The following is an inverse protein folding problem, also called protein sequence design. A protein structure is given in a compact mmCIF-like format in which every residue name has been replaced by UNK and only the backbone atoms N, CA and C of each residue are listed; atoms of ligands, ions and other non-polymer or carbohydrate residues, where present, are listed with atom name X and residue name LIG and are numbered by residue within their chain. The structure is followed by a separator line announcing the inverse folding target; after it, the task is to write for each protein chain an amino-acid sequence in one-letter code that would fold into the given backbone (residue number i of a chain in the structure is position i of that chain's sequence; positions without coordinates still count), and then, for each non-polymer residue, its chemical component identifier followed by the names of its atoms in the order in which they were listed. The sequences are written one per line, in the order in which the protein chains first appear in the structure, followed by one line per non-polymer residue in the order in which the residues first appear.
data_IF_467753078154
#
_entry.id   IF_467753078154
#
_cell.length_a   1.000
_cell.length_b   1.000
_cell.length_c   1.000
_cell.angle_alpha   90.00
_cell.angle_beta   90.00
_cell.angle_gamma   90.00
#
_symmetry.space_group_name_H-M   'P 1'
#
loop_
_entity.id
_entity.type
_entity.pdbx_description
1 polymer ?
#
# COMPACT_ATOMS: atom_id res chain seq x y z
N UNK A 1 -1.68 -12.24 -11.64
CA UNK A 1 -1.75 -11.02 -11.28
C UNK A 1 -2.03 -9.94 -11.93
N UNK A 2 -2.80 -8.88 -11.50
CA UNK A 2 -3.20 -8.25 -12.08
C UNK A 2 -2.29 -6.86 -12.47
N UNK A 3 -2.32 -6.08 -13.56
CA UNK A 3 -1.64 -4.71 -14.37
C UNK A 3 -2.02 -4.15 -13.49
N UNK A 4 -0.86 -3.29 -13.27
CA UNK A 4 -1.01 -2.08 -12.52
C UNK A 4 -2.07 -0.88 -13.22
N UNK A 5 -2.44 -0.29 -12.83
CA UNK A 5 -2.64 0.69 -13.07
C UNK A 5 -2.52 2.27 -12.36
N UNK A 6 -1.92 3.05 -13.54
CA UNK A 6 -2.01 4.87 -12.90
C UNK A 6 -3.03 5.77 -14.03
N UNK A 7 -3.07 6.45 -12.36
CA UNK A 7 -3.84 7.78 -12.71
C UNK A 7 -3.29 8.92 -12.63
N UNK A 8 -3.37 9.84 -13.12
CA UNK A 8 -2.18 11.22 -13.24
C UNK A 8 -3.18 12.30 -13.68
N UNK A 9 -3.16 13.44 -12.95
CA UNK A 9 -4.17 14.83 -12.91
C UNK A 9 -5.76 14.58 -12.80
N UNK A 10 -5.92 13.31 -11.79
CA UNK A 10 -7.43 13.28 -11.60
C UNK A 10 -8.09 14.23 -10.22
N UNK A 11 -9.05 14.59 -10.70
CA UNK A 11 -9.36 15.54 -9.04
C UNK A 11 -10.40 13.88 -8.12
N UNK A 12 -10.04 14.22 -6.97
CA UNK A 12 -10.97 13.18 -6.03
C UNK A 12 -11.91 12.66 -6.34
N UNK A 13 -13.05 13.23 -6.90
CA UNK A 13 -14.44 12.43 -8.04
C UNK A 13 -13.83 11.80 -8.95
N UNK A 14 -13.34 12.35 -9.83
CA UNK A 14 -12.36 11.41 -11.17
C UNK A 14 -12.01 10.26 -10.61
N UNK A 15 -11.02 10.51 -9.92
CA UNK A 15 -10.33 9.38 -9.16
C UNK A 15 -11.01 8.19 -8.76
N UNK A 16 -12.13 8.34 -6.95
CA UNK A 16 -13.26 7.53 -7.19
C UNK A 16 -14.08 6.53 -8.22
N UNK A 17 -14.20 7.31 -9.00
CA UNK A 17 -14.91 6.91 -10.73
C UNK A 17 -14.42 5.95 -10.99
N UNK A 18 -13.06 6.39 -11.58
CA UNK A 18 -12.28 5.47 -11.94
C UNK A 18 -11.82 3.84 -11.14
N UNK A 19 -11.98 4.46 -10.14
CA UNK A 19 -11.46 3.16 -8.88
C UNK A 19 -12.89 2.49 -8.87
N UNK A 20 -14.36 3.15 -9.25
CA UNK A 20 -15.12 2.31 -9.15
C UNK A 20 -15.18 1.46 -10.45
N UNK A 21 -15.40 2.05 -11.61
CA UNK A 21 -15.24 1.62 -12.86
C UNK A 21 -14.02 0.19 -13.17
N UNK A 22 -13.03 0.22 -12.56
CA UNK A 22 -12.18 -0.88 -12.49
C UNK A 22 -12.54 -1.71 -11.07
N UNK A 23 -13.08 -1.55 -10.35
CA UNK A 23 -14.29 -2.57 -9.70
C UNK A 23 -14.88 -3.36 -10.06
N UNK A 24 -15.93 -2.50 -10.53
CA UNK A 24 -16.84 -3.19 -11.45
C UNK A 24 -16.31 -3.83 -12.13
N UNK A 25 -15.40 -3.81 -12.91
CA UNK A 25 -15.13 -5.05 -14.23
C UNK A 25 -14.31 -5.93 -13.43
N UNK A 26 -13.75 -5.73 -12.53
CA UNK A 26 -13.24 -6.95 -11.85
C UNK A 26 -14.49 -8.20 -11.75
N UNK A 27 -13.48 -9.35 -12.47
CA UNK A 27 -14.63 -11.02 -12.31
C UNK A 27 -14.31 -11.32 -10.85
N UNK A 28 -13.46 -10.83 -9.91
CA UNK A 28 -12.83 -11.37 -8.63
C UNK A 28 -12.94 -10.04 -7.84
N UNK A 29 -13.91 -9.71 -7.19
CA UNK A 29 -13.91 -8.60 -6.46
C UNK A 29 -13.11 -8.60 -5.35
N UNK A 30 -12.21 -7.04 -5.65
CA UNK A 30 -11.38 -7.26 -4.04
C UNK A 30 -12.40 -7.13 -2.90
N UNK A 31 -11.68 -8.02 -1.96
CA UNK A 31 -12.50 -7.94 -0.31
C UNK A 31 -12.20 -6.78 0.74
N UNK A 32 -10.91 -5.93 0.13
CA UNK A 32 -10.33 -4.84 0.71
C UNK A 32 -9.63 -4.03 -0.07
N UNK A 33 -9.83 -2.66 -0.18
CA UNK A 33 -9.33 -1.33 -1.08
C UNK A 33 -8.46 -0.44 0.05
N UNK A 34 -7.29 -0.67 0.13
CA UNK A 34 -6.36 0.35 0.76
C UNK A 34 -6.00 1.69 0.50
N UNK A 35 -6.50 2.73 0.85
CA UNK A 35 -6.04 4.02 0.01
C UNK A 35 -5.22 4.43 1.79
N UNK A 36 -4.03 5.10 0.73
CA UNK A 36 -3.04 5.98 2.03
C UNK A 36 -3.83 7.57 2.07
N UNK A 37 -3.84 7.29 3.59
CA UNK A 37 -5.02 8.62 4.34
C UNK A 37 -3.89 9.46 4.37
N UNK A 38 -2.93 9.80 4.18
CA UNK A 38 -1.66 11.33 3.73
C UNK A 38 -2.64 12.09 2.49
N UNK A 39 -2.88 13.60 2.75
CA UNK A 39 -3.51 14.43 2.10
C UNK A 39 -4.96 14.22 1.87
N UNK A 40 -4.78 13.86 0.34
CA UNK A 40 -6.43 13.72 -0.29
C UNK A 40 -7.11 12.09 -0.12
N UNK A 41 -6.26 11.44 0.15
CA UNK A 41 -6.59 9.97 -0.06
C UNK A 41 -7.59 9.62 1.18
N UNK A 42 -7.66 10.64 2.53
CA UNK A 42 -8.94 10.25 3.44
C UNK A 42 -10.17 10.29 2.45
N UNK A 43 -9.97 11.79 2.15
CA UNK A 43 -11.81 11.83 1.16
C UNK A 43 -11.69 10.95 0.37
N UNK A 44 -10.68 10.61 -0.41
CA UNK A 44 -10.65 9.50 -1.33
C UNK A 44 -11.51 7.97 -0.65
N UNK A 45 -10.85 7.42 0.24
CA UNK A 45 -11.88 6.35 0.91
C UNK A 45 -12.79 6.73 1.73
N UNK A 46 -13.53 8.12 1.75
CA UNK A 46 -14.42 8.21 2.64
C UNK A 46 -15.47 8.30 1.11
N UNK A 47 -15.19 8.43 0.29
CA UNK A 47 -16.49 8.32 -0.63
C UNK A 47 -16.49 7.20 -1.55
N UNK A 48 -15.43 6.46 -2.01
CA UNK A 48 -15.69 4.97 -2.23
C UNK A 48 -16.58 4.43 -0.90
N UNK A 49 -16.32 4.60 0.08
CA UNK A 49 -17.45 3.75 1.22
C UNK A 49 -18.80 4.29 0.44
N UNK A 50 -19.43 5.72 1.06
CA UNK A 50 -20.27 5.89 0.53
C UNK A 50 -20.72 5.21 -0.82
N UNK A 51 -20.08 5.00 -2.10
CA UNK A 51 -20.21 4.06 -2.83
C UNK A 51 -20.47 2.61 -2.90
N UNK A 52 -20.50 2.46 -1.91
CA UNK A 52 -20.23 0.61 -1.13
C UNK A 52 -19.29 0.00 -1.63
N UNK A 53 -18.28 0.25 -1.73
CA UNK A 53 -17.02 -0.39 -1.58
C UNK A 53 -16.38 -0.59 -0.16
N UNK A 54 -15.26 -1.59 -0.38
CA UNK A 54 -15.03 -2.04 1.01
C UNK A 54 -13.43 -1.25 1.28
N UNK A 55 -13.14 0.28 1.29
CA UNK A 55 -12.37 0.88 1.00
C UNK A 55 -11.79 1.48 2.34
N UNK A 56 -10.64 1.26 3.06
CA UNK A 56 -10.16 1.87 4.57
C UNK A 56 -9.04 2.55 4.33
N UNK A 57 -8.86 3.91 4.95
CA UNK A 57 -8.15 4.90 4.70
C UNK A 57 -6.75 4.47 5.66
N UNK A 58 -5.61 4.07 5.36
CA UNK A 58 -4.43 3.92 5.88
C UNK A 58 -3.58 4.95 6.03
N UNK A 59 -3.36 5.56 7.46
CA UNK A 59 -2.33 6.34 8.07
C UNK A 59 -1.15 5.56 7.85
N UNK A 60 -0.37 5.73 6.84
CA UNK A 60 1.08 4.84 7.17
C UNK A 60 2.41 5.66 8.14
N UNK A 61 1.96 6.82 8.91
CA UNK A 61 2.77 7.47 9.76
C UNK A 61 2.33 7.25 10.89
N UNK A 62 1.23 6.45 11.36
CA UNK A 62 0.46 5.67 12.85
C UNK A 62 1.84 4.98 13.00
N UNK A 63 1.23 4.63 14.40
CA UNK A 63 2.10 3.36 15.35
C UNK A 63 2.47 2.27 14.67
N UNK A 64 3.46 1.65 14.38
CA UNK A 64 2.89 0.12 13.84
C UNK A 64 2.70 -0.84 14.95
N UNK A 65 2.08 -2.30 14.71
CA UNK A 65 1.67 -3.63 15.53
C UNK A 65 3.02 -3.87 16.35
N UNK A 66 4.12 -3.53 15.62
CA UNK A 66 5.52 -4.33 16.15
C UNK A 66 6.53 -3.01 16.55
N UNK A 67 5.98 -1.85 17.46
CA UNK A 67 6.33 -0.60 17.57
C UNK A 67 7.97 -0.51 18.28
N UNK A 68 8.15 -1.80 18.73
CA UNK A 68 9.53 -1.93 19.33
C UNK A 68 11.03 -1.98 17.79
N UNK A 69 10.39 -2.75 16.57
CA UNK A 69 11.14 -3.43 15.61
C UNK A 69 10.98 -2.01 14.51
N UNK A 70 9.88 -1.00 14.06
CA UNK A 70 9.46 -0.25 13.24
C UNK A 70 9.89 0.91 13.83
N UNK A 71 10.13 1.99 13.03
CA UNK A 71 9.39 3.42 13.62
C UNK A 71 8.00 3.79 13.08
N UNK A 72 7.30 3.17 12.53
CA UNK A 72 6.09 3.57 11.96
C UNK A 72 5.66 2.45 11.46
N UNK A 73 4.27 2.70 10.52
CA UNK A 73 3.41 1.94 9.72
C UNK A 73 3.81 1.23 8.85
N UNK A 74 4.57 2.62 8.05
CA UNK A 74 5.10 2.48 6.58
C UNK A 74 6.62 1.30 6.47
N UNK A 75 7.25 1.51 8.08
CA UNK A 75 8.42 0.80 7.91
C UNK A 75 8.13 -0.57 8.24
N UNK A 76 7.50 -1.01 9.07
CA UNK A 76 6.45 -2.23 9.05
C UNK A 76 5.95 -2.79 7.90
N UNK A 77 5.17 -2.51 7.00
CA UNK A 77 4.33 -2.68 5.96
C UNK A 77 5.73 -2.90 4.51
N UNK A 78 6.35 -2.07 4.30
CA UNK A 78 7.65 -2.68 3.78
C UNK A 78 8.78 -3.85 4.23
N UNK A 79 8.49 -4.34 5.52
CA UNK A 79 9.19 -5.68 5.90
C UNK A 79 8.23 -6.38 5.77
N UNK A 80 7.06 -6.59 5.49
CA UNK A 80 6.30 -7.61 5.63
C UNK A 80 6.16 -7.64 3.97
N UNK A 81 5.92 -6.36 3.29
CA UNK A 81 6.27 -6.91 1.83
C UNK A 81 7.65 -8.02 1.48
N UNK A 82 8.81 -7.47 2.16
CA UNK A 82 10.66 -8.02 2.02
C UNK A 82 10.06 -9.59 2.40
N UNK A 83 9.53 -9.38 3.50
CA UNK A 83 9.46 -11.07 3.79
C UNK A 83 8.73 -11.81 2.70
N UNK A 84 7.45 -11.60 2.63
CA UNK A 84 6.43 -11.75 1.44
C UNK A 84 7.34 -12.09 0.25
N UNK A 85 8.11 -11.41 -0.17
CA UNK A 85 9.33 -11.55 -1.62
C UNK A 85 9.78 -12.84 -1.35
N UNK A 86 10.63 -12.69 0.22
CA UNK A 86 11.92 -13.69 0.36
C UNK A 86 11.31 -15.12 0.80
N UNK A 87 9.44 -15.10 0.56
CA UNK A 87 8.77 -17.10 0.81
C UNK A 87 9.24 -17.43 -0.56
N UNK A 88 9.47 -16.93 -1.72
CA UNK A 88 9.79 -17.54 -3.05
C UNK A 88 8.49 -17.60 -3.86
N UNK A 89 7.66 -18.33 -3.38
CA UNK A 89 6.55 -18.43 -3.80
C UNK A 89 5.51 -17.56 -4.10
N UNK A 90 6.35 -17.01 -4.88
CA UNK A 90 5.33 -15.30 -4.96
C UNK A 90 5.65 -14.70 -6.06
N UNK A 91 4.08 -14.22 -6.81
CA UNK A 91 4.33 -13.67 -8.22
C UNK A 91 3.63 -12.01 -8.32
N UNK A 92 4.73 -11.62 -8.97
CA UNK A 92 4.38 -9.95 -9.11
C UNK A 92 4.03 -9.79 -10.29
N UNK A 93 3.36 -8.55 -10.65
CA UNK A 93 3.28 -8.14 -12.05
C UNK A 93 4.48 -7.93 -12.90
N UNK A 94 4.69 -8.14 -14.02
CA UNK A 94 5.56 -7.58 -14.93
C UNK A 94 5.67 -6.60 -15.21
N UNK A 95 5.74 -5.43 -14.35
CA UNK A 95 6.29 -4.24 -14.14
C UNK A 95 7.46 -3.71 -13.61
N UNK A 96 8.17 -3.32 -14.72
CA UNK A 96 9.69 -2.85 -14.33
C UNK A 96 9.62 -1.40 -13.30
N UNK A 97 8.73 -0.99 -13.25
CA UNK A 97 8.95 0.51 -12.95
C UNK A 97 8.69 -0.19 -10.87
N UNK A 98 7.76 -1.25 -10.83
CA UNK A 98 7.81 -1.38 -9.53
C UNK A 98 8.58 -2.48 -9.18
N UNK A 99 9.66 -3.22 -9.88
CA UNK A 99 10.97 -3.55 -9.72
C UNK A 99 11.47 -3.10 -9.74
N UNK A 100 11.90 -1.66 -10.28
CA UNK A 100 13.08 -0.70 -9.76
C UNK A 100 12.63 0.23 -8.39
N UNK A 101 11.20 0.62 -7.82
CA UNK A 101 11.18 1.27 -7.22
C UNK A 101 11.28 0.13 -6.00
N UNK A 102 10.81 -0.77 -5.54
CA UNK A 102 11.19 -1.68 -4.71
C UNK A 102 12.53 -2.15 -4.31
N UNK A 103 13.54 -1.96 -5.29
CA UNK A 103 15.26 -2.57 -5.10
C UNK A 103 15.69 -0.85 -4.67
N UNK A 104 15.03 0.41 -5.15
CA UNK A 104 15.49 1.56 -5.14
C UNK A 104 15.64 2.11 -3.13
N UNK A 105 14.43 1.25 -3.01
CA UNK A 105 14.20 2.20 -1.45
C UNK A 105 15.32 1.50 -0.14
N UNK A 106 15.70 2.26 0.44
CA UNK A 106 16.72 2.36 1.94
C UNK A 106 15.98 2.06 2.96
N UNK A 107 16.83 1.55 3.59
CA UNK A 107 16.29 1.30 5.11
C UNK A 107 17.25 2.11 5.92
N UNK A 108 17.30 1.94 7.27
CA UNK A 108 17.77 2.82 8.54
C UNK A 108 17.53 1.96 9.38
N UNK A 109 18.20 2.60 10.48
CA UNK A 109 17.98 2.47 12.49
C UNK A 109 17.64 3.22 12.57
N UNK A 110 16.96 3.68 13.16
CA UNK A 110 16.63 4.95 14.52
C UNK A 110 18.17 4.50 15.29
N UNK A 111 17.93 5.51 16.38
CA UNK A 111 19.07 5.29 17.48
C UNK A 111 18.89 4.95 18.58
N UNK A 112 17.59 4.34 18.68
CA UNK A 112 16.38 3.33 19.28
C UNK A 112 16.85 1.69 19.18
N UNK A 113 17.01 1.51 17.73
CA UNK A 113 17.64 0.57 16.93
C UNK A 113 16.29 0.16 16.09
N UNK A 114 15.20 0.85 16.14
CA UNK A 114 14.11 0.85 15.29
C UNK A 114 14.18 0.85 13.67
N UNK A 115 13.35 -0.11 12.72
CA UNK A 115 14.06 0.27 11.29
C UNK A 115 12.95 1.24 11.24
N UNK A 116 14.10 2.10 10.36
CA UNK A 116 13.08 3.30 9.26
C UNK A 116 13.50 3.23 8.20
N UNK A 117 12.15 3.32 7.10
CA UNK A 117 12.34 3.71 5.54
C UNK A 117 12.48 4.80 5.00
N UNK A 118 13.35 5.47 4.43
CA UNK A 118 13.74 6.19 3.58
C UNK A 118 12.63 7.26 3.39
N UNK A 119 12.68 8.53 3.38
CA UNK A 119 11.40 8.94 3.50
C UNK A 119 11.34 10.09 1.92
N UNK A 120 10.54 10.22 1.38
CA UNK A 120 10.28 10.66 -0.18
C UNK A 120 11.24 11.97 -0.25
N UNK A 121 11.25 12.65 0.81
CA UNK A 121 12.48 13.84 1.07
C UNK A 121 13.81 13.12 1.05
N UNK A 122 14.47 12.60 1.52
CA UNK A 122 14.88 11.38 1.65
C UNK A 122 15.91 10.86 -0.03
N UNK A 123 14.74 10.75 -0.39
CA UNK A 123 15.04 9.96 -1.88
C UNK A 123 14.79 10.87 -2.65
N UNK A 124 13.95 12.16 -2.76
CA UNK A 124 14.69 13.19 -4.04
C UNK A 124 16.20 13.90 -3.38
N UNK A 125 16.26 14.43 -2.13
CA UNK A 125 17.62 14.48 -2.28
C UNK A 125 18.28 13.67 -2.77
N UNK A 126 18.34 12.27 -3.12
CA UNK A 126 19.46 11.23 -3.95
C UNK A 126 18.93 11.38 -5.73
N UNK A 127 18.13 12.12 -5.79
CA UNK A 127 17.37 12.51 -7.32
C UNK A 127 16.34 11.57 -7.73
N UNK A 128 16.02 10.63 -6.61
CA UNK A 128 14.91 9.23 -6.73
C UNK A 128 13.23 10.15 -7.04
N UNK A 129 12.69 9.87 -7.91
CA UNK A 129 11.38 9.48 -7.78
C UNK A 129 11.00 9.36 -6.67
N UNK A 130 9.65 9.47 -6.48
CA UNK A 130 8.90 8.55 -5.48
C UNK A 130 7.96 7.21 -5.79
N UNK A 131 8.50 6.38 -4.83
CA UNK A 131 7.91 5.07 -5.19
C UNK A 131 6.77 4.76 -4.86
N UNK A 132 5.78 5.30 -5.83
CA UNK A 132 4.34 5.21 -5.87
C UNK A 132 3.91 4.20 -6.37
N UNK A 133 4.62 3.38 -7.32
CA UNK A 133 3.67 2.09 -7.26
C UNK A 133 4.26 0.57 -6.17
N UNK A 134 5.84 1.04 -5.91
CA UNK A 134 6.01 0.36 -4.54
C UNK A 134 5.22 0.57 -3.18
N UNK A 135 4.81 1.91 -3.28
CA UNK A 135 4.03 2.58 -1.95
C UNK A 135 2.32 1.81 -2.40
N UNK A 136 2.22 1.92 -2.98
CA UNK A 136 0.79 1.14 -2.85
C UNK A 136 0.33 -0.30 -3.15
N UNK A 137 2.04 -1.01 -3.80
CA UNK A 137 2.47 -2.27 -3.26
C UNK A 137 2.20 -3.04 -1.82
N UNK A 138 3.33 -2.09 -1.38
CA UNK A 138 3.70 -2.48 0.21
C UNK A 138 1.96 -2.32 1.10
N UNK A 139 1.11 -0.91 0.79
CA UNK A 139 -0.26 -0.96 1.15
C UNK A 139 -0.93 -1.62 1.17
N UNK A 140 -0.72 -2.75 0.57
CA UNK A 140 -1.82 -4.04 0.35
C UNK A 140 -1.58 -5.07 1.57
N UNK A 141 -0.31 -4.78 1.90
CA UNK A 141 -0.17 -5.79 3.42
C UNK A 141 -0.51 -4.87 5.00
N UNK A 142 -1.49 -3.79 4.40
CA UNK A 142 -1.82 -3.29 5.52
C UNK A 142 -3.28 -4.24 6.64
N UNK A 143 -4.05 -5.48 5.63
CA UNK A 143 -4.46 -6.02 6.30
C UNK A 143 -3.84 -7.20 7.34
N UNK A 144 -2.46 -7.39 7.07
CA UNK A 144 -1.71 -8.26 7.78
C UNK A 144 -1.02 -7.93 8.94
N UNK A 145 -0.99 -6.11 8.73
CA UNK A 145 -0.62 -5.42 10.40
C UNK A 145 -1.34 -5.37 11.48
N UNK A 146 -1.92 -5.86 11.52
CA UNK A 146 -3.28 -5.73 12.90
C UNK A 146 -3.40 -4.67 13.04
N UNK A 147 -3.79 -3.59 12.04
CA UNK A 147 -4.42 -2.47 12.32
C UNK A 147 -6.20 -3.17 12.69
N UNK A 148 -6.08 -2.59 13.86
CA UNK A 148 -7.63 -3.14 14.21
C UNK A 148 -8.73 -1.95 13.77
N UNK A 149 -8.61 -2.87 13.19
CA UNK A 149 -9.92 -2.37 11.69
C UNK A 149 -10.99 -3.10 12.00
N UNK A 150 -11.95 -2.94 13.68
CA UNK A 150 -12.92 -3.62 13.89
C UNK A 150 -12.98 -4.56 13.74
N UNK A 151 -12.07 -5.61 14.37
CA UNK A 151 -12.63 -6.87 14.96
C UNK A 151 -13.04 -7.83 14.37
N UNK A 152 -11.63 -8.43 13.32
CA UNK A 152 -12.16 -9.54 12.30
C UNK A 152 -10.90 -10.30 12.98
N UNK A 153 -11.54 -11.47 13.39
CA UNK A 153 -10.62 -12.72 13.58
C UNK A 153 -10.03 -13.29 12.12
N UNK A 154 -8.67 -13.70 12.47
CA UNK A 154 -7.86 -14.38 11.17
C UNK A 154 -8.37 -15.63 10.43
N UNK A 155 -9.30 -15.07 8.84
CA UNK A 155 -9.88 -15.46 8.52
C UNK A 155 -8.68 -16.95 7.68
N UNK A 156 -8.18 -18.15 7.21
CA UNK A 156 -7.20 -18.81 6.82
C UNK A 156 -6.92 -18.44 5.55
N UNK A 157 -5.51 -17.85 5.36
CA UNK A 157 -5.12 -17.80 3.79
C UNK A 157 -5.40 -18.45 2.90
N UNK A 158 -6.65 -17.92 2.19
CA UNK A 158 -6.66 -18.38 0.63
C UNK A 158 -5.74 -17.71 -0.17
N UNK A 159 -5.58 -18.32 -1.59
CA UNK A 159 -4.52 -17.01 -2.23
C UNK A 159 -4.93 -16.04 -2.39
N UNK A 160 -4.15 -14.78 -1.53
CA UNK A 160 -4.17 -13.19 -1.84
C UNK A 160 -4.04 -12.92 -3.32
N UNK A 161 -5.52 -12.59 -3.88
CA UNK A 161 -4.62 -11.66 -4.91
C UNK A 161 -4.85 -10.34 -4.59
N UNK A 162 -3.48 -9.66 -5.26
CA UNK A 162 -3.22 -8.32 -5.07
C UNK A 162 -3.64 -7.27 -6.03
N UNK A 163 -4.11 -6.47 -6.16
CA UNK A 163 -4.46 -5.53 -7.29
C UNK A 163 -4.04 -3.90 -6.70
N UNK A 164 -2.78 -3.82 -7.25
CA UNK A 164 -2.33 -2.43 -7.08
C UNK A 164 -2.77 -1.24 -7.91
N UNK A 165 -3.44 -0.48 -7.82
CA UNK A 165 -3.39 0.88 -7.56
C UNK A 165 -3.25 1.99 -7.23
N UNK A 166 -2.00 2.66 -8.01
CA UNK A 166 -1.11 3.85 -7.58
C UNK A 166 -1.66 4.94 -8.30
N UNK A 167 -1.68 6.26 -7.30
CA UNK A 167 -1.96 7.72 -7.38
C UNK A 167 -0.85 8.10 -7.81
N UNK A 168 -0.23 9.20 -8.82
CA UNK A 168 1.30 9.74 -9.12
C UNK A 168 0.36 10.94 -9.69
#
# INVERSE_FOLDING_TARGET
TEPIRLWRNLDTMQLTGAIKAEYDECQEKPVEIFVDAIGLGAGVADRLREMGLPAYAINVSESPAMGQHYLNLRAELWYKAKNWLEGRDVKLPNDDRLKSELVTVRYTYTSSGRVKIESKAELKKRGVASPDSADAFVLTFASDAGTAIGGRSSRRMGKIRRAIAGIV
#
